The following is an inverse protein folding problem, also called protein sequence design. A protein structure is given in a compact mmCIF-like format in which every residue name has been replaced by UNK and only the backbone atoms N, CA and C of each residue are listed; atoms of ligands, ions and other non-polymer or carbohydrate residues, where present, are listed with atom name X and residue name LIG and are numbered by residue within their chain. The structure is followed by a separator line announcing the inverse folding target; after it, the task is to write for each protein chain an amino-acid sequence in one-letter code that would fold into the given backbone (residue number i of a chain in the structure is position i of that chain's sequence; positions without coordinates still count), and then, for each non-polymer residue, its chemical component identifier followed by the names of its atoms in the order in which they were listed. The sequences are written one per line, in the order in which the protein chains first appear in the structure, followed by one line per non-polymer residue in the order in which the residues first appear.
data_IF_090153169705
#
_entry.id   IF_090153169705
#
_cell.length_a   1.000
_cell.length_b   1.000
_cell.length_c   1.000
_cell.angle_alpha   90.00
_cell.angle_beta   90.00
_cell.angle_gamma   90.00
#
_symmetry.space_group_name_H-M   'P 1'
#
loop_
_entity.id
_entity.type
_entity.pdbx_description
1 polymer ?
#
# COMPACT_ATOMS: atom_id res chain seq x y z
N UNK A 1 9.87 11.69 -25.44
CA UNK A 1 8.73 11.02 -24.06
C UNK A 1 7.30 11.48 -24.45
N UNK A 2 6.60 12.75 -24.64
CA UNK A 2 5.58 13.25 -24.65
C UNK A 2 4.67 12.10 -25.67
N UNK A 3 5.10 11.84 -26.73
CA UNK A 3 4.13 11.08 -27.53
C UNK A 3 4.07 9.44 -26.75
N UNK A 4 4.97 8.86 -25.77
CA UNK A 4 4.85 7.37 -25.33
C UNK A 4 3.15 8.08 -24.51
N UNK A 5 3.34 9.19 -23.58
CA UNK A 5 2.10 9.22 -22.68
C UNK A 5 1.07 9.72 -23.43
N UNK A 6 0.89 10.62 -24.94
CA UNK A 6 -0.03 10.60 -25.91
C UNK A 6 -0.18 9.45 -26.37
N UNK A 7 0.13 8.20 -26.85
CA UNK A 7 -0.04 6.63 -26.87
C UNK A 7 -0.70 6.23 -25.39
N UNK A 8 0.24 6.55 -24.10
CA UNK A 8 -0.35 5.45 -22.90
C UNK A 8 -1.84 6.07 -22.85
N UNK A 9 -1.80 7.47 -22.53
CA UNK A 9 -3.47 7.96 -22.08
C UNK A 9 -4.63 7.57 -22.92
N UNK A 10 -4.17 7.30 -24.38
CA UNK A 10 -4.99 7.48 -25.23
C UNK A 10 -5.64 5.76 -25.08
N UNK A 11 -4.27 5.03 -25.16
CA UNK A 11 -5.22 3.59 -25.11
C UNK A 11 -5.73 3.13 -23.18
N UNK A 12 -5.25 3.80 -22.70
CA UNK A 12 -5.55 3.43 -20.97
C UNK A 12 -7.22 4.30 -21.28
N UNK A 13 -7.15 5.11 -21.75
CA UNK A 13 -8.51 5.57 -21.67
C UNK A 13 -9.58 4.94 -22.25
N UNK A 14 -9.23 4.48 -23.88
CA UNK A 14 -10.43 3.11 -24.27
C UNK A 14 -10.11 2.28 -23.42
N UNK A 15 -9.16 1.54 -22.89
CA UNK A 15 -9.01 0.15 -21.44
C UNK A 15 -10.41 0.87 -20.72
N UNK A 16 -10.37 1.67 -19.95
CA UNK A 16 -10.86 2.16 -18.88
C UNK A 16 -12.35 2.43 -19.41
N UNK A 17 -12.45 3.05 -20.40
CA UNK A 17 -14.04 3.34 -20.67
C UNK A 17 -14.68 1.62 -21.24
N UNK A 18 -13.86 0.94 -21.71
CA UNK A 18 -14.48 -0.37 -22.40
C UNK A 18 -14.82 -1.49 -20.68
N UNK A 19 -13.81 -1.54 -19.59
CA UNK A 19 -14.24 -2.20 -18.63
C UNK A 19 -15.06 -1.46 -17.28
N UNK A 20 -15.11 0.11 -17.45
CA UNK A 20 -16.28 0.66 -17.09
C UNK A 20 -17.62 0.19 -17.53
N UNK A 21 -17.75 0.37 -19.00
CA UNK A 21 -18.85 -0.01 -19.90
C UNK A 21 -18.87 -1.46 -19.75
N UNK A 22 -18.13 -2.25 -19.25
CA UNK A 22 -18.42 -4.19 -18.49
C UNK A 22 -18.69 -4.32 -16.68
N UNK A 23 -18.97 -2.99 -16.55
CA UNK A 23 -19.10 -2.78 -14.82
C UNK A 23 -18.02 -3.13 -14.04
N UNK A 24 -16.79 -3.03 -14.69
CA UNK A 24 -15.12 -3.23 -14.15
C UNK A 24 -14.89 -2.19 -13.57
N UNK A 25 -14.37 -2.14 -12.73
CA UNK A 25 -13.71 -0.60 -12.02
C UNK A 25 -12.10 -1.31 -12.24
N UNK A 26 -11.49 0.30 -12.34
CA UNK A 26 -10.12 -0.14 -12.10
C UNK A 26 -9.75 0.40 -10.97
N UNK A 27 -8.96 -0.18 -10.13
CA UNK A 27 -8.52 0.23 -8.88
C UNK A 27 -6.93 0.25 -8.98
N UNK A 28 -5.97 1.70 -9.11
CA UNK A 28 -5.25 2.00 -9.22
C UNK A 28 -3.95 2.12 -7.75
N UNK A 29 -2.75 2.16 -7.91
CA UNK A 29 -1.78 2.03 -6.90
C UNK A 29 -0.62 3.48 -6.80
N UNK A 30 -1.11 4.14 -5.91
CA UNK A 30 0.11 4.90 -5.79
C UNK A 30 0.95 5.31 -4.68
N UNK A 31 2.46 5.35 -4.75
CA UNK A 31 3.43 5.47 -3.53
C UNK A 31 2.92 6.74 -3.09
N UNK A 32 3.14 6.71 -1.56
CA UNK A 32 3.24 8.20 -0.51
C UNK A 32 4.41 8.62 -1.27
N UNK A 33 5.74 8.16 -1.39
CA UNK A 33 6.65 8.95 -1.62
C UNK A 33 6.65 8.88 -3.14
N UNK A 34 7.62 9.99 -3.93
CA UNK A 34 7.89 9.80 -5.03
C UNK A 34 9.39 9.13 -5.19
N UNK A 35 10.57 9.07 -6.33
CA UNK A 35 11.37 8.43 -6.93
C UNK A 35 12.84 9.60 -6.60
N UNK A 36 13.54 9.07 -6.21
CA UNK A 36 14.75 10.46 -6.19
C UNK A 36 15.04 11.36 -7.38
N UNK A 37 14.84 10.26 -8.50
CA UNK A 37 15.10 11.26 -9.88
C UNK A 37 13.84 11.66 -10.80
N UNK A 38 12.75 11.41 -10.22
CA UNK A 38 11.26 11.73 -10.45
C UNK A 38 11.36 13.41 -10.94
N UNK A 39 10.71 13.41 -11.95
CA UNK A 39 10.08 14.98 -12.47
C UNK A 39 9.29 16.10 -11.59
N UNK A 40 8.89 15.37 -10.29
CA UNK A 40 8.65 16.49 -9.72
C UNK A 40 9.65 16.81 -8.29
N UNK A 41 10.63 15.98 -7.46
CA UNK A 41 11.51 16.46 -7.21
C UNK A 41 12.39 17.42 -7.85
N UNK A 42 12.78 17.38 -9.26
CA UNK A 42 13.32 18.06 -10.09
C UNK A 42 12.80 19.20 -10.31
N UNK A 43 11.24 19.62 -10.24
CA UNK A 43 10.64 20.36 -10.86
C UNK A 43 9.87 21.48 -9.80
N UNK A 44 10.16 20.89 -8.45
CA UNK A 44 9.42 21.49 -7.29
C UNK A 44 10.23 21.00 -6.35
N UNK A 45 11.46 20.93 -6.37
CA UNK A 45 12.33 21.15 -4.93
C UNK A 45 12.33 21.41 -3.76
N UNK A 46 11.11 22.73 -3.87
CA UNK A 46 10.87 23.64 -2.58
C UNK A 46 9.83 22.77 -1.82
N UNK A 47 9.40 21.32 -2.68
CA UNK A 47 7.89 20.39 -2.20
C UNK A 47 8.77 19.22 -1.47
N UNK A 48 10.03 19.37 -1.13
CA UNK A 48 10.94 18.01 -0.54
C UNK A 48 11.84 18.45 0.19
N UNK A 49 12.26 17.77 1.39
CA UNK A 49 13.44 18.00 2.61
C UNK A 49 14.63 18.17 1.38
N UNK A 50 14.98 19.37 0.86
CA UNK A 50 16.31 19.53 0.22
C UNK A 50 17.34 20.84 0.73
N UNK A 51 18.43 20.65 0.95
CA UNK A 51 19.52 21.65 0.86
C UNK A 51 19.20 23.11 -0.15
N UNK A 52 19.97 23.71 0.02
CA UNK A 52 20.21 24.84 -0.97
C UNK A 52 20.71 24.29 -2.72
N UNK A 53 21.31 22.94 -2.50
CA UNK A 53 21.83 22.15 -4.17
C UNK A 53 21.14 21.51 -4.19
N UNK A 54 19.71 21.33 -3.42
CA UNK A 54 18.60 20.21 -4.02
C UNK A 54 19.23 19.04 -3.54
N UNK A 55 19.96 18.76 -2.65
CA UNK A 55 20.78 16.91 -2.05
C UNK A 55 19.04 17.02 -1.58
N UNK A 56 19.21 16.29 -0.97
CA UNK A 56 18.03 15.23 -0.16
C UNK A 56 18.83 15.05 1.25
N UNK A 57 18.38 16.06 2.40
CA UNK A 57 18.94 16.07 3.68
C UNK A 57 18.43 15.03 4.39
N UNK A 58 17.16 14.49 4.07
CA UNK A 58 16.52 13.33 4.70
C UNK A 58 15.87 12.17 3.90
N UNK A 59 15.90 10.48 4.12
CA UNK A 59 15.02 9.93 3.62
C UNK A 59 14.03 9.22 4.29
N UNK A 60 13.15 9.20 3.31
CA UNK A 60 12.39 7.84 4.03
C UNK A 60 12.65 6.01 4.15
N UNK A 61 12.10 5.58 5.02
CA UNK A 61 11.85 4.48 5.50
C UNK A 61 11.21 3.87 6.75
N UNK A 62 11.39 2.40 7.12
CA UNK A 62 11.00 2.08 8.00
C UNK A 62 11.91 1.71 9.46
N UNK A 63 11.44 1.89 10.47
CA UNK A 63 12.27 1.48 11.50
C UNK A 63 12.98 0.18 11.61
N UNK A 64 14.11 -0.36 12.33
CA UNK A 64 14.46 -1.14 12.91
C UNK A 64 12.72 -1.99 13.47
N UNK A 65 12.68 -3.57 12.86
CA UNK A 65 11.74 -4.39 13.48
C UNK A 65 12.20 -5.92 13.59
N UNK A 66 11.13 -7.26 14.03
CA UNK A 66 11.17 -8.13 14.30
C UNK A 66 11.77 -8.79 12.80
N UNK A 67 11.45 -8.29 11.38
CA UNK A 67 11.47 -9.03 10.54
C UNK A 67 12.71 -8.08 9.66
N UNK A 68 13.92 -6.70 10.11
CA UNK A 68 14.16 -6.41 9.30
C UNK A 68 14.87 -5.58 10.66
N UNK A 69 15.97 -6.38 11.09
CA UNK A 69 16.86 -5.98 11.82
C UNK A 69 17.40 -4.53 12.25
N UNK A 70 17.80 -4.01 10.97
CA UNK A 70 18.40 -2.84 9.97
C UNK A 70 17.30 -1.57 9.95
N UNK A 71 16.15 -2.07 9.53
CA UNK A 71 15.11 -1.52 9.10
C UNK A 71 14.92 -1.98 7.72
N UNK A 72 14.32 -0.64 6.86
CA UNK A 72 14.09 -0.80 5.57
C UNK A 72 14.31 0.82 5.55
N UNK A 73 15.41 0.64 4.55
CA UNK A 73 16.00 2.38 3.96
C UNK A 73 15.47 2.41 2.27
N UNK A 74 14.47 3.15 2.47
CA UNK A 74 13.70 3.56 1.25
C UNK A 74 14.29 4.36 0.21
N UNK A 75 15.01 5.14 1.22
CA UNK A 75 15.87 6.30 -0.21
C UNK A 75 14.79 7.31 -0.68
N UNK A 76 13.54 7.38 -0.53
CA UNK A 76 12.97 8.13 -1.19
C UNK A 76 12.85 9.92 -0.45
N UNK A 77 12.47 10.69 -1.36
CA UNK A 77 12.59 12.40 -0.35
C UNK A 77 11.63 12.03 0.43
N UNK A 78 11.75 12.93 1.29
CA UNK A 78 10.49 13.41 2.57
C UNK A 78 9.97 14.34 2.28
N UNK A 79 8.95 14.82 2.50
CA UNK A 79 8.54 16.07 1.71
C UNK A 79 8.59 17.58 2.63
N UNK A 80 8.50 18.60 2.70
CA UNK A 80 8.32 19.33 3.50
C UNK A 80 6.76 20.00 3.44
N UNK A 81 6.33 19.37 4.90
CA UNK A 81 5.31 19.83 5.44
C UNK A 81 4.15 20.85 5.19
N UNK A 82 5.32 21.74 5.70
CA UNK A 82 5.22 23.35 6.23
C UNK A 82 4.52 24.35 4.79
N UNK A 83 5.69 24.09 4.25
CA UNK A 83 5.63 24.09 1.98
C UNK A 83 4.30 23.70 1.70
N UNK A 84 3.92 22.26 2.22
CA UNK A 84 2.55 21.59 1.15
C UNK A 84 1.35 22.31 2.23
N UNK A 85 1.70 22.54 3.14
CA UNK A 85 0.46 23.53 4.31
C UNK A 85 0.13 24.78 4.06
N UNK A 86 1.21 25.43 3.67
CA UNK A 86 1.55 26.88 3.24
C UNK A 86 0.61 27.06 1.85
N UNK A 87 0.66 26.21 0.95
CA UNK A 87 -0.20 25.88 -0.33
C UNK A 87 -1.36 25.12 -0.36
N UNK A 88 -2.05 24.95 0.40
CA UNK A 88 -3.08 24.36 1.17
C UNK A 88 -3.05 23.17 -0.20
N UNK A 89 -2.16 22.08 0.33
CA UNK A 89 -1.34 21.14 -0.12
C UNK A 89 -1.87 20.72 -1.78
N UNK A 90 -1.96 21.93 -2.37
CA UNK A 90 -2.10 22.43 -3.81
C UNK A 90 -1.95 21.06 -4.79
N UNK A 91 -0.60 20.67 -4.47
CA UNK A 91 0.38 19.26 -5.53
C UNK A 91 -0.06 18.04 -4.92
N UNK A 92 -0.51 17.85 -3.83
CA UNK A 92 -0.97 16.76 -3.26
C UNK A 92 -2.57 16.38 -4.08
N UNK A 93 -3.47 17.76 -3.93
CA UNK A 93 -4.53 17.83 -4.78
C UNK A 93 -4.43 17.37 -5.95
N UNK A 94 -3.65 18.07 -6.96
CA UNK A 94 -3.51 17.69 -7.89
C UNK A 94 -3.09 16.67 -8.83
N UNK A 95 -2.21 15.64 -7.64
CA UNK A 95 -2.05 14.44 -7.79
C UNK A 95 -2.99 13.46 -7.74
N UNK A 96 -3.71 13.68 -6.16
CA UNK A 96 -5.34 12.83 -6.29
C UNK A 96 -6.21 12.97 -7.43
N UNK A 97 -6.33 14.13 -7.58
CA UNK A 97 -7.10 14.65 -8.69
C UNK A 97 -7.03 13.37 -10.00
N UNK A 98 -5.77 13.48 -10.83
CA UNK A 98 -4.77 13.18 -11.67
C UNK A 98 -5.50 11.33 -11.39
N UNK A 99 -5.00 10.74 -10.46
CA UNK A 99 -4.90 9.51 -10.16
C UNK A 99 -6.35 9.34 -9.82
N UNK A 100 -7.27 10.22 -9.53
CA UNK A 100 -8.71 9.65 -9.45
C UNK A 100 -9.06 9.58 -11.39
N UNK A 101 -8.53 10.42 -11.87
CA UNK A 101 -9.46 10.31 -12.93
C UNK A 101 -9.00 9.13 -14.13
N UNK A 102 -7.70 8.71 -13.74
CA UNK A 102 -7.24 7.56 -14.83
C UNK A 102 -7.87 6.34 -14.08
N UNK A 103 -7.89 6.15 -12.47
CA UNK A 103 -8.37 5.42 -11.97
C UNK A 103 -9.75 5.22 -11.43
N UNK A 104 -10.71 4.04 -10.79
CA UNK A 104 -12.00 4.57 -10.35
C UNK A 104 -11.75 4.69 -8.97
N UNK A 105 -10.89 3.78 -8.38
CA UNK A 105 -10.94 3.34 -7.26
C UNK A 105 -8.54 3.74 -6.89
N UNK A 106 -7.93 4.48 -5.52
CA UNK A 106 -6.89 4.65 -5.68
C UNK A 106 -6.14 4.17 -3.96
N UNK A 107 -5.59 3.22 -4.82
CA UNK A 107 -4.87 2.68 -3.02
C UNK A 107 -3.75 3.59 -2.98
N UNK A 108 -3.71 4.34 -1.65
CA UNK A 108 -2.66 4.74 -1.32
C UNK A 108 -1.61 4.22 0.01
N UNK A 109 -0.40 3.82 -1.03
CA UNK A 109 0.24 2.76 0.01
C UNK A 109 1.34 3.98 1.00
N UNK A 110 1.50 2.72 2.42
CA UNK A 110 1.89 3.75 3.53
C UNK A 110 0.94 5.13 3.83
N UNK A 111 0.05 4.46 3.91
CA UNK A 111 -1.00 5.86 4.63
C UNK A 111 -0.52 6.33 6.01
N UNK A 112 -0.38 5.89 6.54
CA UNK A 112 -0.04 5.97 7.91
C UNK A 112 1.48 7.30 8.10
N UNK A 113 2.03 7.44 6.99
CA UNK A 113 3.32 8.39 6.75
C UNK A 113 2.53 9.70 6.58
N UNK A 114 1.30 10.02 6.71
CA UNK A 114 0.42 11.03 6.27
C UNK A 114 0.40 11.94 8.24
N UNK A 115 0.29 10.90 8.84
CA UNK A 115 0.36 10.78 10.39
C UNK A 115 1.53 11.28 11.31
N UNK A 116 2.57 10.20 11.15
CA UNK A 116 3.68 10.42 11.05
C UNK A 116 4.85 9.03 10.09
N UNK A 117 5.90 9.66 9.93
CA UNK A 117 6.69 9.37 8.58
C UNK A 117 7.79 9.00 9.53
N UNK A 118 9.17 8.03 8.85
CA UNK A 118 10.08 7.51 9.71
C UNK A 118 11.36 8.48 8.67
N UNK A 119 12.10 9.36 9.39
CA UNK A 119 12.71 10.12 8.88
C UNK A 119 14.53 9.72 9.31
N UNK A 120 15.18 9.66 7.70
CA UNK A 120 16.42 8.88 8.07
C UNK A 120 17.62 9.65 7.49
N UNK A 121 18.61 10.08 8.12
CA UNK A 121 19.52 11.06 7.32
C UNK A 121 20.47 10.47 6.17
N UNK A 122 19.86 11.41 5.31
CA UNK A 122 20.63 10.91 3.72
C UNK A 122 22.11 10.75 3.63
N UNK A 123 22.49 9.40 3.24
CA UNK A 123 23.62 8.64 3.14
C UNK A 123 23.95 7.83 4.10
N UNK A 124 23.03 7.34 4.94
CA UNK A 124 23.07 6.45 5.96
C UNK A 124 23.15 5.18 4.94
N UNK A 125 23.75 4.17 5.39
CA UNK A 125 23.04 2.85 4.83
C UNK A 125 22.64 2.02 5.08
N UNK A 126 21.42 2.17 6.26
CA UNK A 126 20.61 1.50 7.38
C UNK A 126 19.67 2.69 7.56
N UNK A 127 18.66 1.80 8.36
CA UNK A 127 17.30 2.83 8.71
C UNK A 127 17.87 3.05 9.96
N UNK A 128 19.13 2.10 10.82
CA UNK A 128 18.90 1.85 11.98
C UNK A 128 19.17 3.73 12.91
N UNK A 129 19.37 4.54 11.99
CA UNK A 129 19.94 6.21 12.87
C UNK A 129 18.89 7.00 12.44
N UNK A 130 17.46 6.10 12.25
CA UNK A 130 16.26 7.06 11.90
C UNK A 130 15.07 7.53 13.36
N UNK A 131 14.70 8.75 13.12
CA UNK A 131 13.31 8.77 13.88
C UNK A 131 12.24 9.30 13.53
N UNK A 132 11.53 8.65 14.22
CA UNK A 132 9.78 9.56 13.78
C UNK A 132 9.69 10.89 13.38
N UNK A 133 9.15 11.51 12.62
CA UNK A 133 8.56 13.03 12.70
C UNK A 133 6.98 12.60 12.43
N UNK A 134 6.64 13.85 12.35
CA UNK A 134 5.02 13.88 12.52
C UNK A 134 4.65 14.73 11.31
N UNK A 135 3.87 14.23 10.59
CA UNK A 135 3.30 14.34 9.13
C UNK A 135 2.28 15.17 9.47
N UNK A 136 0.92 15.55 8.12
CA UNK A 136 0.21 16.57 8.05
C UNK A 136 -1.04 16.39 8.77
N UNK A 137 -1.23 14.81 9.19
CA UNK A 137 -2.27 14.47 9.81
C UNK A 137 -3.49 14.42 9.28
N UNK A 138 -4.84 15.52 10.32
CA UNK A 138 -6.01 15.52 9.62
C UNK A 138 -5.84 16.96 8.58
N UNK A 139 -4.92 18.01 8.85
CA UNK A 139 -4.89 18.80 7.57
C UNK A 139 -5.29 18.09 6.07
N UNK A 140 -4.00 16.56 5.80
CA UNK A 140 -4.14 16.58 4.79
C UNK A 140 -5.61 16.03 4.35
N UNK A 141 -6.20 15.24 5.61
CA UNK A 141 -7.30 14.55 5.27
C UNK A 141 -8.30 15.52 4.87
N UNK A 142 -8.90 16.57 5.42
CA UNK A 142 -9.43 18.03 5.05
C UNK A 142 -9.19 18.45 3.61
N UNK A 143 -7.83 18.46 3.39
CA UNK A 143 -7.44 19.01 2.15
C UNK A 143 -7.92 18.08 0.92
N UNK A 144 -7.87 16.62 1.15
CA UNK A 144 -8.04 15.56 0.17
C UNK A 144 -9.91 15.64 0.18
N UNK A 145 -10.66 15.13 1.43
CA UNK A 145 -12.25 15.62 1.26
C UNK A 145 -12.55 16.75 0.37
N UNK A 146 -11.93 18.12 0.70
CA UNK A 146 -12.47 19.56 -0.56
C UNK A 146 -12.09 19.75 -1.68
N UNK A 147 -10.95 18.50 -2.09
CA UNK A 147 -10.31 17.80 -3.56
C UNK A 147 -11.44 17.06 -3.94
N UNK A 148 -11.71 16.17 -3.61
CA UNK A 148 -11.81 14.68 -4.23
C UNK A 148 -13.64 14.14 -3.68
N UNK A 149 -13.52 15.07 -2.51
CA UNK A 149 -14.84 14.23 -1.83
C UNK A 149 -14.80 13.02 -1.22
N UNK A 150 -15.53 12.51 -0.68
CA UNK A 150 -15.84 11.71 0.45
C UNK A 150 -15.88 10.44 -1.00
N UNK A 151 -14.50 9.23 -0.72
CA UNK A 151 -14.94 7.85 -1.54
C UNK A 151 -13.54 7.80 -2.17
N UNK A 152 -13.32 6.54 -2.97
CA UNK A 152 -12.55 6.88 -4.27
C UNK A 152 -10.99 6.21 -3.74
N UNK A 153 -10.85 6.26 -2.49
CA UNK A 153 -9.74 5.83 -1.88
C UNK A 153 -9.59 4.70 -0.74
N UNK A 154 -8.17 3.75 -0.65
CA UNK A 154 -8.13 2.94 -0.07
C UNK A 154 -6.74 3.19 0.61
N UNK A 155 -7.29 3.16 1.75
CA UNK A 155 -5.86 3.53 3.15
C UNK A 155 -5.08 1.88 3.49
N UNK A 156 -3.90 2.16 2.60
CA UNK A 156 -2.76 1.31 3.27
C UNK A 156 -2.59 1.64 4.71
N UNK A 157 -3.05 1.14 5.47
CA UNK A 157 -2.79 0.79 7.08
C UNK A 157 -2.06 -0.24 7.44
N UNK A 158 -1.03 -1.21 6.77
CA UNK A 158 -0.44 -2.16 7.05
C UNK A 158 0.94 -2.02 8.22
N UNK A 159 0.60 -3.23 8.82
CA UNK A 159 2.01 -3.01 10.22
C UNK A 159 1.67 -1.95 11.15
N UNK A 160 2.74 -1.63 12.64
CA UNK A 160 2.42 -1.36 13.58
C UNK A 160 1.37 -0.07 13.44
N UNK A 161 0.06 0.23 13.90
CA UNK A 161 -0.93 1.01 14.13
C UNK A 161 -0.68 2.06 15.36
N UNK A 162 -0.31 3.24 15.78
CA UNK A 162 -0.64 4.26 17.00
C UNK A 162 -2.44 3.99 16.90
N UNK A 163 -2.47 4.99 18.03
CA UNK A 163 -3.99 5.44 18.51
C UNK A 163 -4.52 6.56 17.38
N UNK A 164 -3.26 7.32 17.19
CA UNK A 164 -3.25 7.83 16.01
C UNK A 164 -3.43 8.02 15.09
N UNK A 165 -2.77 7.12 14.23
CA UNK A 165 -2.90 6.29 13.18
C UNK A 165 -4.45 5.87 12.55
N UNK A 166 -4.73 5.20 13.58
CA UNK A 166 -6.05 4.70 13.54
C UNK A 166 -7.39 5.63 13.93
N UNK A 167 -6.89 6.80 14.73
CA UNK A 167 -7.82 7.67 14.54
C UNK A 167 -8.14 8.45 13.20
N UNK A 168 -7.06 8.94 12.85
CA UNK A 168 -6.72 9.26 11.03
C UNK A 168 -7.08 9.13 10.50
N UNK A 169 -7.27 7.69 10.38
CA UNK A 169 -7.72 6.48 9.24
C UNK A 169 -9.19 6.38 9.39
N UNK A 170 -9.85 6.57 10.90
CA UNK A 170 -11.19 6.41 10.98
C UNK A 170 -12.08 8.02 10.27
N UNK A 171 -11.21 9.54 10.75
CA UNK A 171 -11.46 10.30 10.34
C UNK A 171 -11.63 10.62 9.05
N UNK A 172 -10.98 9.94 8.20
CA UNK A 172 -10.40 9.69 6.72
C UNK A 172 -11.48 9.09 5.98
N UNK A 173 -12.65 8.17 7.19
CA UNK A 173 -13.46 7.48 6.21
C UNK A 173 -12.92 6.51 5.21
N UNK A 174 -11.78 6.29 4.93
CA UNK A 174 -11.26 5.09 4.11
C UNK A 174 -11.07 4.08 4.41
N UNK A 175 -11.61 3.00 3.70
CA UNK A 175 -11.16 1.51 4.11
C UNK A 175 -9.96 1.34 3.73
N UNK A 176 -9.58 0.50 5.21
CA UNK A 176 -8.13 -0.07 5.60
C UNK A 176 -8.05 -1.41 4.75
N UNK A 177 -6.94 -1.64 4.91
CA UNK A 177 -6.52 -2.89 4.53
C UNK A 177 -6.33 -4.22 5.78
N UNK A 178 -7.01 -5.59 5.27
CA UNK A 178 -6.80 -6.50 5.55
C UNK A 178 -6.19 -8.20 4.89
N UNK A 179 -5.06 -8.31 5.55
CA UNK A 179 -4.46 -9.27 4.68
C UNK A 179 -4.73 -10.89 5.43
N UNK A 180 -5.26 -11.73 4.97
CA UNK A 180 -5.62 -13.04 5.48
C UNK A 180 -3.88 -13.82 5.45
N UNK A 181 -3.02 -13.44 4.95
CA UNK A 181 -1.94 -14.25 5.34
C UNK A 181 -1.65 -14.14 6.50
N UNK A 182 -1.71 -12.95 7.05
CA UNK A 182 -1.13 -11.86 7.95
C UNK A 182 -2.57 -12.30 9.95
N UNK A 183 -3.38 -13.18 9.30
CA UNK A 183 -4.30 -13.58 10.23
C UNK A 183 -3.31 -14.88 11.32
N UNK A 184 -2.78 -15.34 10.65
CA UNK A 184 -2.65 -16.95 10.76
C UNK A 184 -0.80 -17.11 11.24
N UNK A 185 -0.26 -16.00 12.30
CA UNK A 185 0.89 -16.45 12.95
C UNK A 185 0.30 -16.66 13.76
N UNK A 186 0.79 -17.92 14.24
CA UNK A 186 0.70 -18.60 15.57
C UNK A 186 0.98 -17.90 16.80
N UNK A 187 2.25 -16.97 16.92
CA UNK A 187 2.93 -16.50 17.66
C UNK A 187 2.50 -15.07 18.07
N UNK A 188 1.45 -14.59 17.04
CA UNK A 188 0.47 -13.13 17.58
C UNK A 188 -0.57 -13.70 18.18
N UNK A 189 -1.44 -12.24 18.54
CA UNK A 189 -2.63 -12.07 18.67
C UNK A 189 -3.49 -11.65 17.75
N UNK A 190 -3.87 -12.12 16.79
CA UNK A 190 -4.48 -11.99 15.54
C UNK A 190 -5.60 -10.70 15.43
N UNK A 191 -5.13 -9.20 14.80
CA UNK A 191 -5.54 -8.41 14.36
C UNK A 191 -6.46 -8.12 13.05
N UNK A 192 -5.70 -9.52 12.53
CA UNK A 192 -5.92 -10.07 11.07
C UNK A 192 -7.02 -11.14 10.73
N UNK A 193 -7.51 -11.79 11.76
CA UNK A 193 -8.83 -12.96 11.73
C UNK A 193 -10.02 -12.31 11.44
N UNK A 194 -10.58 -12.54 10.31
CA UNK A 194 -11.62 -12.95 9.73
C UNK A 194 -12.89 -11.94 10.18
N UNK A 195 -13.24 -12.89 11.59
CA UNK A 195 -14.36 -12.12 12.47
C UNK A 195 -14.03 -10.90 13.56
N UNK A 196 -13.03 -10.64 13.06
CA UNK A 196 -12.73 -8.92 13.80
C UNK A 196 -12.54 -7.86 12.67
N UNK A 197 -12.79 -8.10 11.71
CA UNK A 197 -12.86 -7.17 10.37
C UNK A 197 -13.75 -5.93 10.65
N UNK A 198 -13.62 -4.87 10.68
CA UNK A 198 -14.36 -2.99 10.19
C UNK A 198 -15.38 -3.79 8.64
N UNK A 199 -16.40 -3.41 8.82
CA UNK A 199 -17.56 -3.29 7.08
C UNK A 199 -16.57 -2.69 6.88
N UNK A 200 -15.88 -1.43 6.49
CA UNK A 200 -15.61 -0.56 5.81
C UNK A 200 -13.78 -0.80 5.86
N UNK A 201 -13.88 -1.86 5.30
CA UNK A 201 -12.49 -2.61 4.76
C UNK A 201 -12.49 -3.50 3.54
N UNK A 202 -11.26 -3.53 2.77
CA UNK A 202 -10.89 -3.96 1.87
C UNK A 202 -9.91 -5.59 2.40
N UNK A 203 -10.15 -6.81 2.14
CA UNK A 203 -9.72 -8.07 2.25
C UNK A 203 -9.12 -8.59 1.41
N UNK A 204 -8.32 -8.97 1.20
CA UNK A 204 -7.22 -9.57 0.12
C UNK A 204 -6.34 -10.92 0.94
N UNK A 205 -6.16 -12.01 0.03
CA UNK A 205 -5.74 -12.95 0.44
C UNK A 205 -4.17 -13.12 0.98
N UNK A 206 -3.86 -12.51 -0.13
CA UNK A 206 -2.21 -11.34 -0.12
C UNK A 206 -2.27 -10.41 -1.17
N UNK A 207 -1.41 -9.53 -0.94
CA UNK A 207 -1.05 -8.54 -2.17
C UNK A 207 0.04 -8.81 -3.15
N UNK A 208 0.11 -7.82 -4.25
CA UNK A 208 1.43 -8.26 -4.85
C UNK A 208 2.92 -7.85 -4.23
N UNK A 209 3.21 -7.96 -3.03
CA UNK A 209 4.15 -7.80 -1.79
C UNK A 209 4.11 -9.15 -1.02
N UNK A 210 3.48 -9.67 -1.19
CA UNK A 210 3.22 -11.27 -0.53
C UNK A 210 3.64 -12.42 -1.51
N UNK A 211 3.55 -13.50 -1.28
CA UNK A 211 3.52 -14.97 -2.03
C UNK A 211 2.41 -15.66 -2.41
N UNK A 212 2.23 -16.41 -3.31
CA UNK A 212 0.84 -16.35 -3.23
C UNK A 212 0.46 -17.21 -2.24
N UNK A 213 -0.64 -17.37 -2.12
CA UNK A 213 -1.61 -18.41 -0.86
C UNK A 213 -0.72 -19.55 -0.80
N UNK A 214 -0.80 -20.07 -2.27
CA UNK A 214 -0.20 -21.67 -1.86
C UNK A 214 1.10 -21.50 -2.13
N UNK A 215 1.85 -20.71 -2.19
CA UNK A 215 3.64 -20.29 -1.57
C UNK A 215 3.78 -20.68 -0.06
N UNK A 216 2.17 -19.23 0.39
CA UNK A 216 2.08 -19.36 1.78
C UNK A 216 2.46 -20.75 2.48
N UNK A 217 0.94 -21.40 1.92
CA UNK A 217 0.56 -22.43 2.38
C UNK A 217 1.62 -23.52 2.74
N UNK A 218 2.71 -23.33 1.45
CA UNK A 218 4.00 -24.52 1.46
C UNK A 218 5.43 -23.74 1.99
N UNK A 219 5.30 -22.37 2.02
CA UNK A 219 6.51 -21.80 3.16
C UNK A 219 6.70 -21.58 4.09
N UNK A 220 5.36 -21.13 5.07
CA UNK A 220 4.75 -21.30 6.24
C UNK A 220 4.96 -22.02 7.48
N UNK A 221 5.23 -21.67 8.88
CA UNK A 221 5.73 -23.01 9.51
C UNK A 221 4.49 -24.14 9.52
N UNK A 222 4.95 -25.41 9.60
CA UNK A 222 3.57 -26.43 9.74
C UNK A 222 2.69 -25.64 10.85
N UNK A 223 2.94 -24.99 11.99
CA UNK A 223 2.24 -24.16 13.26
C UNK A 223 1.14 -23.39 12.61
N UNK A 224 1.20 -22.65 11.91
CA UNK A 224 0.97 -21.22 11.28
C UNK A 224 -0.29 -22.06 10.14
N UNK A 225 -0.03 -22.92 9.10
CA UNK A 225 -0.21 -23.49 8.35
C UNK A 225 -1.84 -24.71 9.16
N UNK A 226 -1.12 -25.38 10.49
CA UNK A 226 -2.37 -25.69 11.21
C UNK A 226 -3.24 -24.77 11.87
N UNK A 227 -2.83 -24.07 12.47
CA UNK A 227 -3.43 -22.94 12.82
C UNK A 227 -4.71 -22.19 11.84
N UNK A 228 -3.91 -22.05 10.67
CA UNK A 228 -5.11 -22.21 9.37
C UNK A 228 -6.27 -22.51 9.46
N UNK A 229 -5.93 -24.01 9.00
CA UNK A 229 -6.82 -24.89 8.64
C UNK A 229 -8.07 -25.15 10.21
N UNK A 230 -6.89 -25.00 11.21
CA UNK A 230 -7.94 -25.09 12.13
C UNK A 230 -8.92 -23.85 12.32
N UNK A 231 -8.97 -22.81 12.09
CA UNK A 231 -9.84 -21.53 11.97
C UNK A 231 -10.56 -21.74 10.77
N UNK A 232 -10.39 -22.10 9.88
CA UNK A 232 -11.02 -22.14 8.30
C UNK A 232 -11.61 -23.47 8.42
N UNK A 233 -11.48 -24.26 9.41
CA UNK A 233 -12.02 -26.11 9.01
C UNK A 233 -11.55 -26.33 7.82
N UNK A 234 -10.64 -26.55 7.51
CA UNK A 234 -10.02 -27.26 5.91
C UNK A 234 -9.16 -27.89 6.18
N UNK A 235 -8.67 -28.87 5.09
CA UNK A 235 -7.39 -29.66 5.13
C UNK A 235 -6.28 -28.79 4.75
N UNK A 236 -4.94 -28.84 4.78
CA UNK A 236 -3.93 -28.46 3.98
C UNK A 236 -4.10 -28.19 2.69
N UNK A 237 -4.48 -29.44 1.82
CA UNK A 237 -4.82 -29.16 0.59
C UNK A 237 -5.86 -27.94 0.23
N UNK A 238 -6.75 -27.86 0.99
CA UNK A 238 -8.06 -27.31 0.48
C UNK A 238 -7.66 -25.89 0.90
N UNK A 239 -6.68 -25.69 1.44
CA UNK A 239 -6.62 -23.95 2.73
C UNK A 239 -6.46 -22.98 1.52
N UNK A 240 -5.84 -22.64 0.53
CA UNK A 240 -5.92 -21.88 -0.81
C UNK A 240 -7.35 -21.34 -1.04
N UNK A 241 -8.01 -22.21 -1.37
CA UNK A 241 -9.80 -22.54 -1.84
C UNK A 241 -10.29 -21.74 -0.29
N UNK A 242 -9.69 -22.06 0.73
CA UNK A 242 -10.45 -21.93 2.31
C UNK A 242 -10.47 -20.22 2.73
N UNK A 243 -9.31 -20.10 2.07
CA UNK A 243 -8.84 -18.34 2.41
C UNK A 243 -9.38 -17.48 1.13
N UNK A 244 -9.46 -17.83 0.13
CA UNK A 244 -10.34 -17.38 -0.49
C UNK A 244 -11.57 -17.17 -0.23
N UNK A 245 -12.54 -18.07 0.00
CA UNK A 245 -13.39 -18.35 0.44
C UNK A 245 -14.15 -17.63 1.72
N UNK A 246 -13.08 -17.25 2.68
CA UNK A 246 -13.26 -16.85 3.84
C UNK A 246 -13.32 -15.19 3.58
N UNK A 247 -12.35 -14.66 2.49
CA UNK A 247 -12.08 -13.34 1.59
C UNK A 247 -13.79 -13.02 1.66
N UNK A 248 -14.37 -13.66 0.13
CA UNK A 248 -15.56 -13.53 -0.08
C UNK A 248 -16.44 -13.28 0.72
N UNK A 249 -16.67 -14.14 2.01
CA UNK A 249 -17.42 -14.43 2.91
C UNK A 249 -17.69 -13.35 4.31
N UNK A 250 -16.35 -12.41 4.44
CA UNK A 250 -16.16 -11.61 5.02
C UNK A 250 -17.12 -10.70 5.15
N UNK A 251 -16.92 -9.42 6.09
CA UNK A 251 -18.03 -8.81 6.49
C UNK A 251 -17.08 -7.47 5.64
N UNK A 252 -16.41 -7.55 5.26
CA UNK A 252 -15.47 -5.90 4.50
C UNK A 252 -16.52 -6.04 3.17
N UNK A 253 -16.77 -4.71 3.20
CA UNK A 253 -17.19 -4.17 1.58
C UNK A 253 -16.49 -4.54 0.42
N UNK A 254 -15.12 -4.74 0.18
CA UNK A 254 -14.34 -5.24 -0.82
C UNK A 254 -13.46 -6.84 -0.62
N UNK A 255 -13.21 -7.37 -1.56
CA UNK A 255 -12.52 -8.36 -1.65
C UNK A 255 -11.84 -8.38 -2.41
N UNK A 256 -10.68 -8.40 -2.55
CA UNK A 256 -9.48 -8.37 -3.79
C UNK A 256 -8.34 -9.73 -3.86
N UNK A 257 -8.35 -10.49 -4.49
CA UNK A 257 -8.03 -12.21 -4.81
C UNK A 257 -7.10 -11.59 -5.92
N UNK A 258 -5.97 -12.02 -5.65
CA UNK A 258 -4.70 -12.36 -6.54
C UNK A 258 -4.95 -13.29 -7.62
N UNK A 259 -5.15 -13.14 -9.18
CA UNK A 259 -5.49 -13.75 -10.18
C UNK A 259 -4.73 -15.52 -9.69
N UNK A 260 -3.34 -15.02 -9.62
CA UNK A 260 -2.15 -16.50 -8.85
C UNK A 260 -3.43 -17.24 -8.20
N UNK A 261 -3.58 -16.68 -7.00
CA UNK A 261 -4.65 -17.65 -6.02
C UNK A 261 -5.54 -18.49 -6.53
N UNK A 262 -6.36 -17.64 -7.33
CA UNK A 262 -7.74 -18.20 -8.00
C UNK A 262 -7.28 -19.24 -9.10
N UNK A 263 -5.63 -19.33 -9.47
CA UNK A 263 -5.37 -20.20 -10.41
C UNK A 263 -4.31 -21.48 -9.63
N UNK A 264 -4.35 -21.20 -8.21
CA UNK A 264 -3.70 -22.18 -7.29
C UNK A 264 -2.12 -22.00 -8.09
N UNK A 265 -1.46 -21.09 -8.37
CA UNK A 265 0.02 -21.00 -8.79
C UNK A 265 0.46 -20.77 -7.80
N UNK A 266 2.23 -21.72 -6.85
CA UNK A 266 2.82 -21.60 -6.46
C UNK A 266 3.57 -20.49 -6.26
N UNK A 267 4.72 -20.19 -5.59
CA UNK A 267 5.36 -19.09 -5.37
C UNK A 267 6.24 -18.69 -6.45
N UNK A 268 6.13 -19.13 -7.77
CA UNK A 268 6.61 -18.61 -9.08
C UNK A 268 5.59 -18.02 -9.83
N UNK A 269 4.96 -17.91 -9.34
CA UNK A 269 3.87 -16.82 -9.80
C UNK A 269 3.96 -15.43 -8.80
N UNK A 270 4.79 -15.48 -8.22
CA UNK A 270 4.88 -13.94 -7.10
C UNK A 270 5.44 -13.31 -8.00
N UNK A 271 4.18 -11.67 -7.39
CA UNK A 271 4.47 -10.47 -8.45
C UNK A 271 6.05 -9.59 -8.12
N UNK A 272 6.26 -9.41 -6.81
CA UNK A 272 6.86 -8.63 -6.15
C UNK A 272 7.44 -9.20 -5.24
N UNK A 273 8.92 -8.98 -4.70
CA UNK A 273 9.51 -9.27 -3.55
C UNK A 273 10.16 -7.68 -2.67
N UNK A 274 9.63 -7.52 -1.84
CA UNK A 274 10.24 -5.96 -1.19
C UNK A 274 11.70 -6.55 -1.00
N UNK A 275 12.23 -5.01 -1.02
CA UNK A 275 13.51 -4.90 -0.89
C UNK A 275 14.78 -5.70 -1.84
N UNK A 276 13.99 -6.23 -3.12
CA UNK A 276 15.14 -6.78 -4.23
C UNK A 276 14.31 -6.25 -5.49
N UNK A 277 15.73 -6.40 -6.36
CA UNK A 277 15.80 -5.99 -7.44
C UNK A 277 15.78 -7.03 -8.78
N UNK A 278 15.77 -6.68 -9.49
CA UNK A 278 15.32 -8.02 -10.59
C UNK A 278 14.32 -8.73 -10.99
N UNK A 279 13.79 -9.31 -10.97
CA UNK A 279 12.63 -10.56 -11.44
C UNK A 279 11.67 -9.86 -10.61
N UNK A 280 11.13 -8.55 -10.17
CA UNK A 280 9.86 -8.53 -9.82
C UNK A 280 9.00 -7.88 -11.19
N UNK A 281 7.90 -7.80 -10.85
CA UNK A 281 7.27 -7.24 -12.10
C UNK A 281 6.78 -7.97 -13.27
N UNK A 282 7.40 -9.30 -13.26
CA UNK A 282 7.85 -9.93 -14.71
C UNK A 282 6.43 -11.15 -14.73
N UNK A 283 6.30 -11.50 -13.59
CA UNK A 283 5.42 -12.77 -13.78
C UNK A 283 4.08 -12.41 -15.05
N UNK A 284 3.88 -13.19 -15.54
CA UNK A 284 2.47 -13.15 -16.94
C UNK A 284 2.08 -14.45 -16.76
N UNK A 285 0.78 -14.24 -16.83
CA UNK A 285 -0.60 -15.45 -17.30
C UNK A 285 0.14 -16.33 -18.61
#
# INVERSE_FOLDING_TARGET
YKAVQFFFYTQWNALKAYANGKGVRLVGDIPIYVSPDSSDLWTHPELFQTDGEMHLTQVAGCPPDAFAADGQLWGNPLYDWPTHKATGFAWWKRRMQHATSIYDVVRIDHFRGFESYYSIPAGNKTAAGGHWEKGPDRDFIHAMHEALGEGGIIAEDLGYLTPEVKAMLAESGYPGMKIMQFAFDSRESGNYLPHTYPRNSVVYTGTHDNVTTEGWRTNASPEDVAYACRYLRCKPEDLTESMICACLASVSDMAIIPLADWLHLGSEARINTPSTQGANWQWRL
#
